data_IF_647119370898
#
_entry.id   IF_647119370898
#
_cell.length_a   1.000
_cell.length_b   1.000
_cell.length_c   1.000
_cell.angle_alpha   90.00
_cell.angle_beta   90.00
_cell.angle_gamma   90.00
#
_symmetry.space_group_name_H-M   'P 1'
#
loop_
_entity.id
_entity.type
_entity.pdbx_description
1 polymer ?
#
# COMPACT_ATOMS: atom_id res chain seq x y z
N UNK A 1 15.98 -1.22 -4.78
CA UNK A 1 14.29 -1.54 -4.87
C UNK A 1 14.16 -0.50 -3.04
N UNK A 2 13.27 -1.57 -2.75
CA UNK A 2 12.80 -1.34 -1.28
C UNK A 2 13.46 -0.22 -0.48
N UNK A 3 14.53 -0.18 -0.21
CA UNK A 3 15.55 0.78 1.04
C UNK A 3 15.49 2.52 0.43
N UNK A 4 14.92 2.62 -1.28
CA UNK A 4 15.66 3.56 -2.05
C UNK A 4 13.87 4.08 -2.01
N UNK A 5 12.49 3.48 -2.00
CA UNK A 5 11.46 3.34 -1.92
C UNK A 5 11.42 4.04 -0.14
N UNK A 6 11.84 3.44 1.07
CA UNK A 6 11.43 3.84 1.85
C UNK A 6 12.46 5.26 2.42
N UNK A 7 13.16 5.87 2.03
CA UNK A 7 13.66 6.70 1.72
C UNK A 7 13.62 7.81 0.41
N UNK A 8 12.41 7.09 -0.03
CA UNK A 8 11.46 8.23 -1.22
C UNK A 8 12.97 8.80 -2.50
N UNK A 9 13.59 7.98 -2.77
CA UNK A 9 15.08 8.25 -3.55
C UNK A 9 14.38 7.64 -4.82
N UNK A 10 13.25 7.82 -5.37
CA UNK A 10 12.56 7.27 -6.56
C UNK A 10 13.21 7.05 -7.95
N UNK A 11 14.14 8.05 -8.40
CA UNK A 11 14.76 7.49 -9.71
C UNK A 11 15.56 6.31 -9.39
N UNK A 12 16.38 5.84 -8.48
CA UNK A 12 17.25 5.19 -7.37
C UNK A 12 16.18 3.29 -7.33
N UNK A 13 14.76 3.94 -6.93
CA UNK A 13 14.23 3.61 -7.14
C UNK A 13 13.75 2.62 -7.61
N UNK A 14 13.42 3.35 -9.04
CA UNK A 14 13.24 2.99 -10.18
C UNK A 14 13.92 1.91 -11.03
N UNK A 15 15.65 2.35 -10.64
CA UNK A 15 16.43 1.43 -11.53
C UNK A 15 16.45 0.34 -11.09
N UNK A 16 16.22 -0.14 -9.95
CA UNK A 16 16.40 -1.33 -9.81
C UNK A 16 15.03 -2.21 -9.81
N UNK A 17 13.83 -1.89 -9.87
CA UNK A 17 12.23 -2.04 -9.96
C UNK A 17 12.41 -2.49 -11.44
N UNK A 18 13.29 -1.76 -12.78
CA UNK A 18 13.43 -1.70 -14.00
C UNK A 18 14.28 -3.19 -13.75
N UNK A 19 14.82 -3.09 -13.53
CA UNK A 19 15.82 -4.33 -13.12
C UNK A 19 15.10 -5.94 -12.96
N UNK A 20 14.25 -5.22 -11.45
CA UNK A 20 13.61 -6.68 -11.14
C UNK A 20 12.56 -7.03 -12.00
N UNK A 21 12.21 -6.06 -13.22
CA UNK A 21 11.62 -6.26 -14.39
C UNK A 21 11.74 -7.25 -15.38
N UNK A 22 13.36 -6.53 -15.91
CA UNK A 22 14.11 -7.31 -17.03
C UNK A 22 13.93 -8.89 -16.88
N UNK A 23 14.73 -9.14 -14.97
CA UNK A 23 15.23 -10.38 -14.53
C UNK A 23 14.55 -11.14 -14.38
N UNK A 24 14.09 -11.17 -13.00
CA UNK A 24 12.90 -11.76 -12.49
C UNK A 24 12.51 -12.94 -12.86
N UNK A 25 12.29 -13.42 -12.58
CA UNK A 25 10.96 -14.92 -12.75
C UNK A 25 10.12 -15.32 -11.85
N UNK A 26 9.96 -14.59 -10.39
CA UNK A 26 9.24 -14.56 -9.76
C UNK A 26 7.39 -14.32 -9.88
N UNK A 27 7.10 -13.00 -10.28
CA UNK A 27 6.34 -12.39 -10.90
C UNK A 27 6.02 -11.61 -11.58
N UNK A 28 5.76 -11.77 -13.05
CA UNK A 28 6.26 -10.42 -14.07
C UNK A 28 5.15 -9.44 -13.49
N UNK A 29 3.55 -9.63 -13.44
CA UNK A 29 2.62 -8.86 -12.96
C UNK A 29 3.17 -7.79 -11.97
N UNK A 30 3.79 -8.77 -10.96
CA UNK A 30 3.76 -7.48 -9.73
C UNK A 30 5.30 -6.66 -9.95
N UNK A 31 6.40 -7.22 -10.44
CA UNK A 31 7.33 -6.53 -11.26
C UNK A 31 6.27 -4.92 -11.70
N UNK A 32 5.75 -5.59 -12.90
CA UNK A 32 5.22 -4.46 -13.52
C UNK A 32 4.35 -3.23 -12.58
N UNK A 33 3.98 -3.87 -12.27
CA UNK A 33 3.01 -2.94 -11.10
C UNK A 33 3.41 -2.65 -10.03
N UNK A 34 4.98 -2.57 -9.91
CA UNK A 34 5.63 -1.95 -8.98
C UNK A 34 6.29 -0.91 -9.22
N UNK A 35 6.99 -1.09 -10.60
CA UNK A 35 7.70 -0.10 -11.63
C UNK A 35 6.78 1.24 -12.11
N UNK A 36 5.27 0.58 -12.35
CA UNK A 36 4.89 1.64 -12.58
C UNK A 36 3.82 2.55 -11.29
N UNK A 37 3.82 1.89 -10.25
CA UNK A 37 3.47 2.25 -9.19
C UNK A 37 4.68 3.26 -8.09
N UNK A 38 6.21 2.88 -8.73
CA UNK A 38 7.29 3.51 -8.46
C UNK A 38 7.39 5.28 -9.33
N UNK A 39 7.43 4.75 -11.07
CA UNK A 39 7.08 5.94 -11.27
C UNK A 39 6.41 7.15 -11.21
N UNK A 40 5.02 6.51 -10.81
CA UNK A 40 4.15 7.35 -10.21
C UNK A 40 3.82 8.31 -9.30
N UNK A 41 5.10 8.18 -8.27
CA UNK A 41 5.77 9.03 -7.11
C UNK A 41 6.74 9.73 -7.75
N UNK A 42 7.24 10.28 -9.10
CA UNK A 42 7.85 10.46 -9.45
C UNK A 42 8.00 12.31 -10.69
N UNK A 43 8.11 12.85 -10.19
CA UNK A 43 8.01 13.95 -11.15
C UNK A 43 7.89 13.70 -12.79
N UNK A 44 7.02 14.83 -13.24
CA UNK A 44 6.78 14.71 -14.53
C UNK A 44 8.01 14.75 -15.80
N UNK A 45 9.06 15.63 -15.22
CA UNK A 45 10.00 15.88 -15.78
C UNK A 45 11.07 14.42 -15.72
N UNK A 46 11.54 14.01 -14.75
CA UNK A 46 12.06 12.50 -14.26
C UNK A 46 11.55 11.55 -15.39
N UNK A 47 9.88 11.31 -14.97
CA UNK A 47 9.04 10.29 -15.82
C UNK A 47 9.57 10.32 -17.44
N UNK A 48 9.95 11.44 -17.80
CA UNK A 48 9.97 11.96 -19.20
C UNK A 48 11.79 11.28 -19.44
N UNK A 49 12.68 11.51 -18.34
CA UNK A 49 13.53 10.78 -18.86
C UNK A 49 14.13 9.16 -19.06
N UNK A 50 13.05 8.79 -18.55
CA UNK A 50 12.83 7.09 -18.13
C UNK A 50 12.33 6.50 -20.03
N UNK A 51 11.66 7.61 -20.17
CA UNK A 51 10.81 6.97 -22.04
C UNK A 51 9.65 5.90 -21.31
N UNK A 52 9.66 5.70 -19.89
CA UNK A 52 8.40 4.56 -19.61
C UNK A 52 7.03 5.84 -20.02
N UNK A 53 5.92 4.99 -20.39
CA UNK A 53 4.74 4.99 -20.46
C UNK A 53 3.95 4.38 -19.15
N UNK A 54 3.49 5.26 -18.49
CA UNK A 54 2.82 4.55 -16.38
C UNK A 54 1.69 3.65 -17.03
N UNK A 55 0.71 4.72 -18.30
CA UNK A 55 -0.38 4.42 -18.14
C UNK A 55 -0.30 2.72 -18.61
N UNK A 56 0.61 2.29 -19.65
CA UNK A 56 0.52 1.14 -20.34
C UNK A 56 1.15 0.13 -19.33
N UNK A 57 2.09 0.43 -18.56
CA UNK A 57 2.53 -0.63 -17.76
C UNK A 57 1.34 -1.01 -17.23
N UNK A 58 0.73 -0.31 -16.33
CA UNK A 58 -0.44 -0.62 -15.68
C UNK A 58 -1.76 -1.64 -16.30
N UNK A 59 -2.25 -1.30 -17.74
CA UNK A 59 -2.72 -2.17 -18.73
C UNK A 59 -1.89 -2.96 -18.95
N UNK A 60 -0.75 -3.18 -18.65
CA UNK A 60 -0.35 -4.49 -19.06
C UNK A 60 -0.65 -5.89 -18.17
N UNK A 61 -0.29 -5.44 -16.31
CA UNK A 61 -0.33 -6.02 -15.21
C UNK A 61 -1.34 -7.18 -15.77
N UNK A 62 -2.89 -7.09 -15.99
CA UNK A 62 -3.32 -8.21 -16.31
C UNK A 62 -3.21 -9.10 -16.90
N UNK A 63 -2.42 -9.04 -18.23
CA UNK A 63 -2.07 -10.03 -19.40
C UNK A 63 -0.97 -10.61 -18.35
N UNK A 64 0.04 -10.13 -17.54
CA UNK A 64 1.20 -10.91 -16.97
C UNK A 64 0.75 -11.61 -15.89
N UNK A 65 -0.36 -12.09 -15.53
CA UNK A 65 -0.73 -12.45 -14.23
C UNK A 65 -0.44 -14.09 -14.69
N UNK A 66 -0.12 -15.04 -13.65
CA UNK A 66 0.42 -16.30 -13.57
C UNK A 66 -0.41 -16.96 -12.63
N UNK A 67 -0.51 -18.48 -13.17
CA UNK A 67 -1.06 -19.74 -12.35
C UNK A 67 -0.23 -20.80 -11.58
N UNK A 68 -0.28 -20.67 -10.55
CA UNK A 68 0.58 -21.89 -9.81
C UNK A 68 -0.16 -22.34 -9.71
N UNK A 69 -0.08 -24.03 -9.93
CA UNK A 69 -0.70 -25.40 -9.52
C UNK A 69 -2.90 -24.88 -9.73
N UNK A 70 -3.20 -24.17 -10.80
CA UNK A 70 -4.11 -23.81 -10.87
C UNK A 70 -5.24 -22.12 -10.27
N UNK A 71 -3.96 -22.00 -9.12
CA UNK A 71 -4.36 -20.20 -8.34
C UNK A 71 -3.76 -19.85 -8.77
N UNK A 72 -4.29 -18.21 -8.65
CA UNK A 72 -3.89 -17.33 -9.09
C UNK A 72 -2.80 -16.68 -7.87
N UNK A 73 -1.62 -16.06 -7.74
CA UNK A 73 -0.91 -15.29 -6.70
C UNK A 73 -1.62 -14.00 -5.97
N UNK A 74 -1.91 -14.18 -4.89
CA UNK A 74 -2.82 -13.57 -3.96
C UNK A 74 -2.64 -12.30 -4.09
N UNK A 75 -1.13 -11.54 -4.28
CA UNK A 75 -0.23 -10.18 -4.77
C UNK A 75 -0.64 -9.60 -6.19
N UNK A 76 -0.96 -10.88 -6.68
CA UNK A 76 -0.83 -10.44 -8.16
C UNK A 76 -2.65 -10.34 -8.29
N UNK A 77 -3.34 -10.72 -7.64
CA UNK A 77 -4.86 -10.20 -7.86
C UNK A 77 -5.27 -9.16 -7.61
N UNK A 78 -3.97 -8.49 -6.09
CA UNK A 78 -4.11 -7.10 -5.80
C UNK A 78 -3.48 -6.18 -7.16
N UNK A 79 -2.78 -6.48 -7.80
CA UNK A 79 -2.05 -5.40 -8.85
C UNK A 79 -3.17 -5.45 -9.95
N UNK A 80 -3.81 -6.87 -10.24
CA UNK A 80 -4.76 -6.66 -11.28
C UNK A 80 -6.00 -5.49 -11.00
N UNK A 81 -6.58 -5.98 -9.49
CA UNK A 81 -7.70 -5.13 -9.32
C UNK A 81 -7.06 -3.62 -9.21
N UNK A 82 -6.50 -2.84 -8.67
CA UNK A 82 -5.73 -1.50 -8.63
C UNK A 82 -5.89 -1.36 -10.20
N UNK A 83 -4.81 -2.22 -10.77
CA UNK A 83 -4.43 -1.42 -12.54
C UNK A 83 -5.92 -1.77 -13.60
N UNK A 84 -6.76 -2.35 -13.13
CA UNK A 84 -8.38 -1.88 -13.91
C UNK A 84 -9.20 -0.69 -14.09
N UNK A 85 -7.96 0.40 -12.87
CA UNK A 85 -8.38 1.71 -13.00
C UNK A 85 -8.02 2.35 -14.25
N UNK A 86 -7.38 2.02 -15.11
CA UNK A 86 -6.24 2.17 -16.22
C UNK A 86 -7.05 1.57 -17.48
N UNK A 87 -7.85 0.98 -17.28
CA UNK A 87 -8.67 0.35 -18.71
C UNK A 87 -9.50 1.29 -19.42
N UNK A 88 -10.14 2.32 -18.63
CA UNK A 88 -10.62 3.42 -19.40
C UNK A 88 -9.35 4.22 -20.39
N UNK A 89 -10.41 4.65 -21.25
CA UNK A 89 -9.48 5.71 -21.88
C UNK A 89 -8.77 6.91 -21.25
N UNK A 90 -9.71 7.42 -20.25
CA UNK A 90 -8.72 8.42 -19.65
C UNK A 90 -8.88 8.02 -18.64
N UNK A 91 -8.09 7.51 -17.56
CA UNK A 91 -8.35 6.99 -16.09
C UNK A 91 -7.97 8.07 -15.50
N UNK A 92 -8.69 7.89 -14.19
CA UNK A 92 -7.94 9.01 -12.68
C UNK A 92 -6.63 8.11 -12.09
N UNK A 93 -5.65 8.78 -12.06
CA UNK A 93 -4.66 7.78 -11.54
C UNK A 93 -4.83 7.25 -9.93
N UNK A 94 -3.99 6.29 -9.95
CA UNK A 94 -3.95 5.69 -8.17
C UNK A 94 -3.14 7.12 -7.41
N UNK A 95 -3.63 6.57 -6.58
CA UNK A 95 -3.27 8.04 -5.26
C UNK A 95 -1.78 7.61 -4.39
N UNK A 96 -1.36 7.43 -4.58
CA UNK A 96 0.38 7.30 -3.90
C UNK A 96 0.53 5.43 -3.72
N UNK A 97 0.50 5.09 -5.12
CA UNK A 97 0.58 3.70 -5.52
C UNK A 97 1.97 3.10 -4.92
N UNK A 98 3.08 3.73 -4.45
CA UNK A 98 4.17 2.78 -4.34
C UNK A 98 4.07 2.74 -2.56
N UNK A 99 3.33 3.57 -2.17
CA UNK A 99 2.86 3.36 -0.56
C UNK A 99 1.98 2.82 0.19
N UNK A 100 1.02 2.30 -0.53
CA UNK A 100 0.31 1.50 -0.87
C UNK A 100 0.79 -0.02 -0.74
N UNK A 101 1.69 -0.22 -1.69
CA UNK A 101 2.63 -1.04 -2.03
C UNK A 101 3.50 -1.06 -0.72
N UNK A 102 4.13 -0.45 -0.51
CA UNK A 102 5.01 -0.54 1.40
C UNK A 102 4.25 -1.37 1.94
N UNK A 103 2.92 -0.83 2.36
CA UNK A 103 2.01 -1.46 3.41
C UNK A 103 1.55 -2.82 2.99
N UNK A 104 1.93 -3.05 1.87
CA UNK A 104 1.56 -4.34 1.20
C UNK A 104 2.30 -5.71 2.21
N UNK A 105 3.41 -4.76 1.54
CA UNK A 105 5.24 -5.65 1.91
C UNK A 105 5.36 -5.55 3.01
N UNK A 106 4.39 -4.59 4.40
CA UNK A 106 4.68 -4.65 5.73
C UNK A 106 6.11 -3.81 5.74
N UNK A 107 6.57 -2.82 4.55
CA UNK A 107 7.55 -1.86 4.51
C UNK A 107 7.94 -1.15 6.01
N UNK A 108 6.21 -0.57 6.69
CA UNK A 108 6.13 0.22 7.71
C UNK A 108 6.70 -0.41 8.73
N UNK A 109 6.80 -1.36 9.10
CA UNK A 109 7.64 -1.61 10.02
C UNK A 109 9.23 -1.56 10.60
N UNK A 110 9.73 -1.34 9.26
CA UNK A 110 11.02 -0.89 8.79
C UNK A 110 10.75 0.29 8.90
N UNK A 111 10.49 1.20 7.89
CA UNK A 111 10.67 2.44 8.01
C UNK A 111 9.88 3.22 9.05
N UNK A 112 8.91 3.34 10.18
CA UNK A 112 8.65 3.19 11.27
C UNK A 112 9.83 3.68 12.63
N UNK A 113 10.72 2.59 12.28
CA UNK A 113 12.19 2.63 13.19
C UNK A 113 12.74 3.93 13.03
N UNK A 114 12.67 5.02 12.06
CA UNK A 114 13.22 5.80 11.71
C UNK A 114 12.28 7.22 11.51
N UNK A 115 12.23 7.85 12.74
CA UNK A 115 10.99 9.27 12.66
C UNK A 115 11.52 9.53 10.84
N UNK A 116 12.47 10.13 11.06
CA UNK A 116 13.13 11.23 9.63
C UNK A 116 12.45 10.53 8.62
N UNK A 117 12.37 9.23 8.08
CA UNK A 117 11.70 9.01 7.09
C UNK A 117 10.43 8.61 7.37
N UNK A 118 9.60 8.64 8.06
CA UNK A 118 8.33 8.05 8.86
C UNK A 118 7.67 9.59 8.30
N UNK A 119 8.64 10.47 8.89
CA UNK A 119 8.25 12.09 8.64
C UNK A 119 7.80 12.43 7.26
N UNK A 120 8.94 12.38 6.68
CA UNK A 120 9.00 12.38 5.17
C UNK A 120 8.00 11.54 4.61
N UNK A 121 7.33 10.56 4.71
CA UNK A 121 6.63 9.86 4.01
C UNK A 121 4.98 10.18 4.16
N UNK A 122 5.10 11.04 5.88
CA UNK A 122 3.43 11.85 6.40
C UNK A 122 3.46 13.06 5.39
N UNK A 123 4.46 13.87 4.91
CA UNK A 123 4.68 14.87 4.57
C UNK A 123 3.90 14.37 2.62
N UNK A 124 4.47 13.69 2.08
CA UNK A 124 3.99 12.81 0.66
C UNK A 124 2.67 12.74 1.05
N UNK A 125 2.14 12.24 1.62
CA UNK A 125 0.76 11.39 2.20
C UNK A 125 0.01 12.69 2.53
N UNK A 126 -0.02 14.06 3.13
CA UNK A 126 -0.67 15.36 3.56
C UNK A 126 -0.79 15.66 2.21
N UNK A 127 0.46 15.88 1.81
CA UNK A 127 0.63 16.51 -0.13
C UNK A 127 -0.29 15.74 -0.95
N UNK A 128 -0.40 14.71 -0.94
CA UNK A 128 -1.68 13.59 -1.20
C UNK A 128 -2.99 14.25 -1.03
N UNK A 129 -3.22 14.23 0.13
CA UNK A 129 -4.67 14.61 0.74
C UNK A 129 -4.97 15.60 0.26
N UNK A 130 -4.21 16.92 0.20
CA UNK A 130 -4.61 18.12 -0.42
C UNK A 130 -5.11 18.43 -1.33
N UNK A 131 -4.73 16.99 -2.19
CA UNK A 131 -4.26 17.22 -4.12
C UNK A 131 -6.04 16.33 -4.51
N UNK A 132 -6.66 15.77 -2.93
CA UNK A 132 -7.90 14.66 -3.68
C UNK A 132 -8.83 15.28 -4.25
N UNK A 133 -9.36 14.62 -4.98
CA UNK A 133 -10.73 15.63 -5.99
C UNK A 133 -11.90 14.58 -5.33
N UNK A 134 -11.84 14.73 -3.68
CA UNK A 134 -12.82 14.19 -2.76
C UNK A 134 -13.44 12.34 -3.17
N UNK A 135 -12.24 11.53 -3.99
CA UNK A 135 -13.11 9.90 -4.14
C UNK A 135 -12.98 9.81 -2.86
N UNK A 136 -13.91 8.81 -2.44
CA UNK A 136 -13.76 7.92 -1.06
C UNK A 136 -13.14 6.90 -1.32
N UNK A 137 -12.52 6.53 -1.68
CA UNK A 137 -11.14 5.42 -1.72
C UNK A 137 -10.24 5.32 -1.43
N UNK A 138 -9.39 6.34 -2.24
CA UNK A 138 -8.57 7.25 -2.26
C UNK A 138 -8.33 7.86 -1.03
N UNK A 139 -9.45 8.87 -0.42
CA UNK A 139 -9.40 9.05 0.63
C UNK A 139 -9.14 8.31 2.05
N UNK A 140 -9.90 7.16 1.79
CA UNK A 140 -9.76 5.93 2.66
C UNK A 140 -8.22 5.59 2.82
N UNK A 141 -7.83 5.27 1.69
CA UNK A 141 -6.23 4.93 1.80
C UNK A 141 -5.23 5.96 1.99
N UNK A 142 -5.92 7.29 1.98
CA UNK A 142 -4.54 8.40 2.38
C UNK A 142 -4.93 8.17 3.65
N UNK A 143 -6.35 8.63 4.39
CA UNK A 143 -6.26 8.39 6.00
C UNK A 143 -5.49 6.83 7.10
N UNK A 144 -5.67 6.06 5.95
CA UNK A 144 -5.09 4.83 6.90
C UNK A 144 -3.60 5.30 6.23
N UNK A 145 -3.09 5.32 5.63
CA UNK A 145 -1.55 5.82 5.70
C UNK A 145 -0.88 6.68 6.39
N UNK A 146 -1.88 7.69 6.59
CA UNK A 146 -1.45 8.98 7.46
C UNK A 146 -1.14 8.18 9.36
N UNK A 147 -2.51 7.63 9.25
CA UNK A 147 -2.67 7.01 10.45
C UNK A 147 -1.48 5.90 10.82
N UNK A 148 -1.06 5.56 10.14
CA UNK A 148 -0.34 4.67 10.39
C UNK A 148 1.22 5.74 10.42
N UNK A 149 1.59 6.06 10.25
CA UNK A 149 2.65 7.22 9.70
C UNK A 149 2.79 7.51 11.44
N UNK A 150 1.95 8.37 11.78
CA UNK A 150 1.43 9.00 13.16
C UNK A 150 1.05 7.98 14.09
N UNK A 151 1.11 6.86 14.16
CA UNK A 151 1.50 5.84 15.14
C UNK A 151 2.80 5.74 15.01
N UNK A 152 3.52 5.39 14.06
CA UNK A 152 4.91 5.02 14.19
C UNK A 152 5.96 6.65 15.00
N UNK A 153 5.34 7.24 14.67
CA UNK A 153 5.81 9.00 15.23
C UNK A 153 4.91 9.11 16.82
N UNK A 154 4.18 8.28 17.39
CA UNK A 154 4.02 7.98 18.69
C UNK A 154 2.66 9.22 18.63
N UNK A 155 2.28 9.65 17.49
CA UNK A 155 1.50 10.69 17.69
C UNK A 155 -0.52 9.73 17.93
N UNK A 156 -0.54 9.14 19.24
CA UNK A 156 -1.47 8.30 18.66
C UNK A 156 -3.09 8.66 18.71
N UNK A 157 -3.20 9.78 18.98
CA UNK A 157 -4.69 10.16 19.00
C UNK A 157 -4.96 10.68 17.57
N UNK A 158 -3.95 10.98 17.07
CA UNK A 158 -4.24 11.67 15.35
C UNK A 158 -4.37 10.23 14.41
N UNK A 159 -3.54 9.39 15.31
CA UNK A 159 -3.28 7.94 14.50
C UNK A 159 -5.00 7.28 14.34
N UNK A 160 -5.68 7.06 15.79
CA UNK A 160 -6.79 6.18 16.09
C UNK A 160 -7.69 7.26 14.85
N UNK A 161 -7.69 8.59 15.22
CA UNK A 161 -9.05 9.64 14.36
C UNK A 161 -8.86 9.68 12.37
N UNK A 162 -7.92 9.08 12.07
CA UNK A 162 -7.52 8.77 11.32
C UNK A 162 -8.02 7.34 10.51
N UNK A 163 -7.66 6.45 11.31
CA UNK A 163 -8.28 4.80 11.64
C UNK A 163 -9.84 5.04 11.46
N UNK A 164 -10.53 5.64 12.30
CA UNK A 164 -12.29 5.52 12.66
C UNK A 164 -12.63 6.42 11.45
N UNK A 165 -12.13 7.37 11.12
CA UNK A 165 -12.48 8.14 9.62
C UNK A 165 -12.72 7.02 8.77
N UNK A 166 -11.95 5.95 8.83
CA UNK A 166 -11.93 4.72 7.45
C UNK A 166 -12.62 4.05 7.91
N UNK A 167 -12.97 3.69 9.39
CA UNK A 167 -14.01 2.60 10.30
C UNK A 167 -15.54 3.11 9.69
N UNK A 168 -15.96 4.73 9.08
CA UNK A 168 -16.62 5.46 8.58
C UNK A 168 -17.11 4.96 7.36
N UNK A 169 -16.50 4.08 6.86
CA UNK A 169 -16.85 3.60 5.29
C UNK A 169 -17.67 2.34 5.43
N UNK A 170 -18.64 1.83 4.97
CA UNK A 170 -19.10 0.84 4.78
C UNK A 170 -18.33 -0.02 3.43
N UNK A 171 -18.30 -0.81 3.84
CA UNK A 171 -17.95 -2.29 2.28
C UNK A 171 -16.15 -1.67 1.84
N UNK A 172 -15.41 -1.21 2.36
CA UNK A 172 -14.00 -0.67 1.93
C UNK A 172 -13.16 -1.91 2.50
N UNK A 173 -12.57 -2.11 0.92
CA UNK A 173 -11.40 -3.62 1.10
C UNK A 173 -9.84 -3.20 2.55
N UNK A 174 -9.95 -1.58 2.94
CA UNK A 174 -9.12 -1.07 3.89
C UNK A 174 -9.61 -1.47 5.14
N UNK A 175 -10.96 -2.13 4.98
CA UNK A 175 -11.48 -1.71 6.94
C UNK A 175 -10.61 -2.85 7.55
N UNK A 176 -10.17 -4.40 7.17
CA UNK A 176 -9.93 -5.10 8.08
C UNK A 176 -8.32 -4.86 8.40
N UNK A 177 -7.31 -4.07 7.47
CA UNK A 177 -6.43 -3.39 7.95
C UNK A 177 -6.51 -2.53 8.63
N UNK A 178 -7.16 -1.71 8.41
CA UNK A 178 -7.38 -0.55 9.44
C UNK A 178 -7.74 -1.01 11.06
N UNK A 179 -8.14 -1.94 11.11
CA UNK A 179 -8.79 -2.60 12.31
C UNK A 179 -7.60 -3.36 12.73
N UNK A 180 -6.74 -3.76 11.83
CA UNK A 180 -5.85 -4.26 12.74
C UNK A 180 -4.82 -3.49 13.13
N UNK A 181 -4.66 -2.15 12.25
CA UNK A 181 -3.44 -1.20 13.10
C UNK A 181 -4.18 -0.62 14.19
N UNK A 182 -5.56 -0.40 14.54
CA UNK A 182 -5.99 0.26 15.67
C UNK A 182 -5.77 -1.19 16.46
N UNK A 183 -6.06 -2.33 16.44
CA UNK A 183 -5.56 -3.40 17.12
C UNK A 183 -4.38 -3.40 17.91
N UNK A 184 -3.36 -2.98 17.20
CA UNK A 184 -1.93 -2.72 17.34
C UNK A 184 -1.67 -1.12 18.14
N UNK A 185 -2.18 -0.32 17.81
CA UNK A 185 -2.07 0.78 18.46
C UNK A 185 -3.12 0.58 19.86
N UNK A 186 -4.05 -0.06 20.13
CA UNK A 186 -4.17 -0.81 21.46
C UNK A 186 -3.65 -1.47 22.36
N UNK A 187 -2.87 -2.03 21.88
CA UNK A 187 -1.59 -3.28 22.42
C UNK A 187 -0.45 -2.04 22.91
N UNK A 188 0.00 -1.37 21.40
CA UNK A 188 0.78 -0.28 22.21
C UNK A 188 0.67 0.61 23.60
N UNK A 189 -0.74 1.08 23.72
CA UNK A 189 -0.92 1.51 24.72
C UNK A 189 -1.51 0.58 25.88
N UNK A 190 -1.83 -0.58 25.57
CA UNK A 190 -1.67 -1.64 26.93
C UNK A 190 -3.35 -1.84 27.12
N UNK A 191 -3.98 -1.92 26.17
CA UNK A 191 -5.22 -1.76 26.21
C UNK A 191 -5.59 -3.27 25.47
N UNK A 192 -5.24 -4.31 26.22
CA UNK A 192 -5.21 -5.38 25.56
C UNK A 192 -6.84 -6.24 25.19
N UNK A 193 -7.69 -5.55 25.78
CA UNK A 193 -8.89 -5.73 25.99
C UNK A 193 -9.85 -5.49 24.36
N UNK A 194 -9.14 -3.84 24.16
CA UNK A 194 -9.89 -3.25 22.92
C UNK A 194 -8.87 -3.76 21.46
N UNK A 195 -7.54 -4.03 22.02
CA UNK A 195 -6.72 -4.96 20.81
C UNK A 195 -7.37 -5.74 20.44
N UNK A 196 -7.36 -7.02 21.34
CA UNK A 196 -8.66 -8.38 21.06
C UNK A 196 -9.61 -8.05 20.57
N UNK A 197 -10.88 -7.48 20.41
CA UNK A 197 -12.23 -7.28 19.52
C UNK A 197 -11.45 -6.95 18.58
N UNK A 198 -10.38 -5.73 18.18
CA UNK A 198 -10.05 -5.05 16.85
C UNK A 198 -9.27 -6.19 15.80
N UNK A 199 -8.61 -6.49 16.34
CA UNK A 199 -8.27 -7.79 16.06
C UNK A 199 -8.68 -9.44 15.54
N UNK A 200 -9.76 -9.40 16.17
CA UNK A 200 -11.05 -10.53 16.14
C UNK A 200 -11.68 -9.89 15.19
N UNK A 201 -12.29 -8.83 14.96
CA UNK A 201 -13.02 -7.97 14.33
C UNK A 201 -12.37 -8.27 12.96
N UNK A 202 -10.92 -7.76 12.51
CA UNK A 202 -10.19 -7.71 11.45
C UNK A 202 -10.49 -9.62 11.04
N UNK A 203 -10.46 -10.42 11.53
CA UNK A 203 -10.47 -11.75 11.14
C UNK A 203 -11.70 -12.40 10.74
N UNK A 204 -12.59 -12.27 11.47
CA UNK A 204 -13.57 -13.01 11.41
C UNK A 204 -14.96 -12.01 10.49
N UNK A 205 -14.84 -10.71 10.27
CA UNK A 205 -15.97 -10.29 9.42
C UNK A 205 -15.51 -9.97 8.14
N UNK A 206 -14.04 -10.25 7.70
CA UNK A 206 -13.57 -10.06 6.32
C UNK A 206 -13.22 -11.41 5.85
N UNK A 207 -13.81 -12.24 5.46
CA UNK A 207 -13.43 -13.58 4.19
C UNK A 207 -13.28 -13.38 3.15
N UNK A 208 -12.17 -14.05 1.90
CA UNK A 208 -11.81 -13.94 0.47
C UNK A 208 -10.76 -12.48 0.65
N UNK A 209 -10.64 -11.74 0.80
CA UNK A 209 -9.91 -10.31 0.64
C UNK A 209 -8.20 -10.95 0.20
N UNK A 210 -7.83 -10.07 -0.83
CA UNK A 210 -6.40 -10.72 -1.80
C UNK A 210 -5.42 -10.97 -1.01
N UNK A 211 -5.03 -10.64 0.33
CA UNK A 211 -4.01 -10.81 1.24
C UNK A 211 -4.51 -11.44 2.64
N UNK A 212 -5.50 -12.19 2.43
CA UNK A 212 -5.63 -13.31 3.53
C UNK A 212 -4.43 -14.24 4.34
N UNK A 213 -3.70 -14.77 3.11
CA UNK A 213 -2.77 -15.83 3.65
C UNK A 213 -1.38 -14.75 3.78
N UNK A 214 -0.79 -13.76 3.82
CA UNK A 214 -0.31 -13.35 4.42
C UNK A 214 0.12 -12.81 5.63
N UNK A 215 -1.09 -12.61 6.22
CA UNK A 215 -0.91 -12.25 7.83
C UNK A 215 -0.89 -13.63 8.46
N UNK A 216 -0.82 -14.65 8.03
CA UNK A 216 -0.52 -16.54 8.47
C UNK A 216 0.92 -16.19 8.73
N UNK A 217 1.45 -16.28 8.17
CA UNK A 217 3.25 -16.06 8.05
C UNK A 217 3.84 -15.49 8.90
N UNK A 218 3.41 -14.28 9.61
CA UNK A 218 4.03 -13.19 10.53
C UNK A 218 3.89 -14.05 11.67
N UNK A 219 2.46 -14.57 12.32
CA UNK A 219 2.17 -14.90 13.35
C UNK A 219 2.38 -15.97 13.80
N UNK A 220 3.35 -16.90 13.14
CA UNK A 220 4.21 -18.43 13.55
C UNK A 220 5.34 -18.41 14.37
N UNK A 221 5.59 -16.65 14.51
CA UNK A 221 6.96 -17.02 15.75
C UNK A 221 6.68 -15.90 16.47
N UNK A 222 5.43 -16.27 17.26
CA UNK A 222 5.68 -16.02 18.87
C UNK A 222 5.32 -17.38 19.62
#
# INVERSE_FOLDING_TARGET
MWTHSYQQEWQQAYLYADLLCKESRWSKAIYVYQKAAILSMMTEEEVKTTGEDIMELFRQVEGLKQRLAGKSIPTEKFAVRKSRRYKAASPIPLVIPALEMMYVWNGFTIVGKRADSTEALLVTIETAEEQLRNDPNDSCLVQMLKGLCLKHLGRLLQAELCFTQVLSRYDHYLIPFTLYELGLLHKQQGDFAKATTYIENAKTNYKDYSMERGFTSGSTRL
#
